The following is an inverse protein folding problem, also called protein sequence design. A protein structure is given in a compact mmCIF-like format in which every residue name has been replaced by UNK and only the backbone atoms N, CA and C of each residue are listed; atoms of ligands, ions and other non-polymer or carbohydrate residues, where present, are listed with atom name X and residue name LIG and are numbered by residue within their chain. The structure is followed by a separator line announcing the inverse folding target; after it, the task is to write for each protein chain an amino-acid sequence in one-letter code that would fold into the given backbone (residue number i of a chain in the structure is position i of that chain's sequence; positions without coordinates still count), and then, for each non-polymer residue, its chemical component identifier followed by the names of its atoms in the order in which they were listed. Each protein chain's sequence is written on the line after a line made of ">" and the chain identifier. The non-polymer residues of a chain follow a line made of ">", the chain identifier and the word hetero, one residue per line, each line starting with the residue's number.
data_IF_565210961268
#
_entry.id   IF_565210961268
#
_cell.length_a   1.000
_cell.length_b   1.000
_cell.length_c   1.000
_cell.angle_alpha   90.00
_cell.angle_beta   90.00
_cell.angle_gamma   90.00
#
_symmetry.space_group_name_H-M   'P 1'
#
loop_
_entity.id
_entity.type
_entity.pdbx_description
1 polymer ?
#
# COMPACT_ATOMS: atom_id res chain seq x y z
N UNK A 1 13.06 5.00 16.13
CA UNK A 1 11.68 4.16 15.29
C UNK A 1 10.55 4.98 15.20
N UNK A 2 9.59 5.80 15.34
CA UNK A 2 9.25 6.72 14.87
C UNK A 2 10.18 7.88 13.79
N UNK A 3 10.60 8.92 14.51
CA UNK A 3 11.00 9.83 14.06
C UNK A 3 12.37 9.21 13.04
N UNK A 4 12.86 8.07 13.31
CA UNK A 4 13.75 7.84 11.96
C UNK A 4 12.74 7.61 11.05
N UNK A 5 11.80 6.97 10.65
CA UNK A 5 10.60 6.59 9.34
C UNK A 5 9.97 7.87 9.47
N UNK A 6 9.83 9.29 10.34
CA UNK A 6 9.39 10.23 9.64
C UNK A 6 10.31 10.81 9.07
N UNK A 7 11.77 10.79 9.44
CA UNK A 7 13.08 11.66 8.55
C UNK A 7 12.80 11.19 7.48
N UNK A 8 12.86 9.26 7.04
CA UNK A 8 13.38 8.77 6.24
C UNK A 8 12.24 9.70 4.85
N UNK A 9 10.90 9.51 5.53
CA UNK A 9 9.89 10.14 4.43
C UNK A 9 9.78 11.16 4.09
N UNK A 10 10.40 12.82 4.94
CA UNK A 10 11.23 13.80 4.54
C UNK A 10 12.17 13.95 3.78
N UNK A 11 13.01 13.14 4.12
CA UNK A 11 14.09 13.20 2.97
C UNK A 11 13.51 12.92 1.61
N UNK A 12 12.56 11.62 1.26
CA UNK A 12 12.22 11.12 -0.11
C UNK A 12 11.22 12.52 -0.62
N UNK A 13 10.95 12.99 0.06
CA UNK A 13 9.96 14.17 -0.41
C UNK A 13 10.56 15.39 -0.36
N UNK A 14 11.66 15.29 -0.09
CA UNK A 14 12.64 16.77 -0.01
C UNK A 14 12.07 17.42 0.60
N UNK A 15 11.11 17.46 1.58
CA UNK A 15 10.58 18.27 2.94
C UNK A 15 11.06 18.88 3.57
N UNK A 16 11.10 19.40 4.75
CA UNK A 16 11.80 19.43 5.75
C UNK A 16 10.80 19.36 7.18
N UNK A 17 11.35 18.39 8.05
CA UNK A 17 10.03 18.00 9.16
C UNK A 17 9.71 18.95 9.50
N UNK A 18 9.91 20.29 10.04
CA UNK A 18 9.08 21.38 11.13
C UNK A 18 8.30 21.72 9.51
N UNK A 19 8.58 21.89 8.18
CA UNK A 19 7.42 22.44 7.19
C UNK A 19 6.24 21.14 6.76
N UNK A 20 6.63 19.71 7.18
CA UNK A 20 5.32 19.24 7.46
C UNK A 20 4.75 19.43 8.58
N UNK A 21 5.49 19.59 9.51
CA UNK A 21 4.52 19.82 10.74
C UNK A 21 3.68 21.49 10.47
N UNK A 22 4.05 22.02 9.97
CA UNK A 22 3.23 23.19 9.67
C UNK A 22 2.18 23.05 8.75
N UNK A 23 2.33 22.09 7.74
CA UNK A 23 1.31 21.85 6.55
C UNK A 23 0.41 21.22 7.50
N UNK A 24 0.52 20.26 8.06
CA UNK A 24 -0.77 19.55 8.97
C UNK A 24 -0.76 20.10 9.97
N UNK A 25 -1.08 21.80 10.30
CA UNK A 25 -1.71 22.61 11.17
C UNK A 25 -1.00 21.83 12.86
N UNK A 26 0.22 21.62 12.87
CA UNK A 26 1.26 21.45 14.08
C UNK A 26 2.37 22.75 14.41
N UNK A 27 3.13 22.85 15.33
CA UNK A 27 3.84 23.66 15.94
C UNK A 27 5.16 22.96 15.59
N UNK A 28 6.08 23.83 14.86
CA UNK A 28 7.85 23.18 14.87
C UNK A 28 8.24 23.04 16.32
N UNK A 29 7.94 23.45 17.16
CA UNK A 29 8.41 22.74 18.52
C UNK A 29 8.03 21.01 18.46
N UNK A 30 6.85 20.60 18.60
CA UNK A 30 6.51 19.63 18.53
C UNK A 30 7.12 18.75 17.67
N UNK A 31 7.70 19.02 16.44
CA UNK A 31 8.98 18.09 15.76
C UNK A 31 10.42 18.06 16.62
N UNK A 32 10.48 18.97 17.33
CA UNK A 32 12.01 18.78 17.95
C UNK A 32 11.50 18.24 19.23
N UNK A 33 10.47 18.40 19.61
CA UNK A 33 9.86 17.68 20.61
C UNK A 33 10.28 15.67 20.60
N UNK A 34 9.46 15.22 19.36
CA UNK A 34 9.46 13.99 18.81
C UNK A 34 11.31 13.68 19.11
N UNK A 35 11.61 14.43 18.69
CA UNK A 35 13.40 14.21 18.01
C UNK A 35 14.06 14.19 18.81
N UNK A 36 14.28 15.00 19.96
CA UNK A 36 14.80 15.54 21.70
C UNK A 36 14.37 14.65 22.88
N UNK A 37 13.15 14.15 22.68
CA UNK A 37 12.76 13.52 23.85
C UNK A 37 12.10 12.16 23.77
N UNK A 38 12.13 11.61 22.40
CA UNK A 38 12.01 10.51 21.66
C UNK A 38 10.28 10.12 21.75
N UNK A 39 9.90 11.04 22.25
CA UNK A 39 8.13 10.88 21.81
C UNK A 39 7.90 10.88 20.55
N UNK A 40 6.71 10.27 21.06
CA UNK A 40 5.67 9.92 20.04
C UNK A 40 4.29 10.46 18.89
N UNK A 41 4.21 10.93 18.41
CA UNK A 41 3.09 11.94 17.75
C UNK A 41 1.49 11.25 18.64
N UNK A 42 0.99 11.89 19.39
CA UNK A 42 -0.52 11.01 19.48
C UNK A 42 -1.57 10.54 17.85
N UNK A 43 -2.74 10.29 18.56
CA UNK A 43 -3.19 9.75 17.37
C UNK A 43 -3.49 10.42 16.56
N UNK A 44 -4.32 12.09 16.78
CA UNK A 44 -4.06 12.69 15.38
C UNK A 44 -2.93 13.05 14.93
N UNK A 45 -2.27 13.83 15.07
CA UNK A 45 -0.75 13.99 14.44
C UNK A 45 0.07 12.66 13.85
N UNK A 46 -0.45 11.32 14.48
CA UNK A 46 0.30 10.23 13.67
C UNK A 46 -0.62 9.93 12.30
N UNK A 47 -2.19 10.25 12.63
CA UNK A 47 -2.63 9.84 11.30
C UNK A 47 -2.79 11.34 10.53
N UNK A 48 -2.59 12.43 10.52
CA UNK A 48 -2.45 13.45 9.86
C UNK A 48 -0.84 13.42 9.10
N UNK A 49 0.25 13.27 9.59
CA UNK A 49 1.77 12.48 9.41
C UNK A 49 1.07 11.10 7.90
N UNK A 50 0.68 10.54 8.30
CA UNK A 50 -0.02 8.96 7.62
C UNK A 50 -0.67 9.97 6.25
N UNK A 51 -1.65 10.38 6.39
CA UNK A 51 -2.25 11.22 5.38
C UNK A 51 -1.12 12.19 4.41
N UNK A 52 -0.51 12.52 4.99
CA UNK A 52 0.21 13.56 4.30
C UNK A 52 1.04 12.92 3.22
N UNK A 53 1.57 11.74 3.67
CA UNK A 53 2.88 10.81 2.98
C UNK A 53 1.80 9.68 2.03
N UNK A 54 1.11 9.72 2.35
CA UNK A 54 -0.05 8.59 1.83
C UNK A 54 0.57 6.93 2.21
N UNK A 55 0.81 6.85 3.07
CA UNK A 55 1.63 5.90 3.81
C UNK A 55 0.25 5.44 5.20
N UNK A 56 0.35 4.12 5.47
CA UNK A 56 -0.89 3.58 6.66
C UNK A 56 0.06 4.21 7.67
N UNK A 57 -0.51 4.54 9.13
CA UNK A 57 0.01 5.05 10.39
C UNK A 57 0.50 3.52 11.18
N UNK A 58 0.25 2.52 10.74
CA UNK A 58 1.67 1.22 11.17
C UNK A 58 2.30 0.96 10.56
N UNK A 59 3.36 1.58 9.61
CA UNK A 59 4.51 1.99 8.81
C UNK A 59 5.14 3.16 10.03
N UNK A 60 4.38 4.34 10.58
CA UNK A 60 5.34 4.95 11.32
C UNK A 60 5.12 4.58 12.69
N UNK A 61 4.21 3.29 13.50
CA UNK A 61 4.61 2.89 14.19
C UNK A 61 5.92 1.29 14.47
N UNK A 62 5.86 0.83 13.24
CA UNK A 62 6.52 0.41 13.02
C UNK A 62 5.94 -1.53 13.07
N UNK A 63 4.61 -1.52 12.90
CA UNK A 63 3.66 -2.60 13.25
C UNK A 63 3.67 -3.65 12.13
N UNK A 64 3.09 -4.61 12.08
CA UNK A 64 2.41 -5.01 11.51
C UNK A 64 3.52 -5.80 10.53
N UNK A 65 3.54 -5.57 9.60
CA UNK A 65 4.12 -6.33 8.01
C UNK A 65 6.00 -5.32 8.23
N UNK A 66 5.57 -4.16 9.40
CA UNK A 66 6.65 -3.01 9.26
C UNK A 66 8.01 -3.28 10.26
N UNK A 67 7.62 -4.02 11.05
CA UNK A 67 8.45 -4.78 12.00
C UNK A 67 10.07 -4.82 11.76
N UNK A 68 9.84 -5.79 10.29
CA UNK A 68 11.66 -5.59 9.71
C UNK A 68 11.99 -4.42 8.54
N UNK A 69 11.20 -3.53 9.20
CA UNK A 69 11.42 -2.27 7.94
C UNK A 69 12.73 -1.88 7.35
N UNK A 70 13.66 -2.15 8.26
CA UNK A 70 15.37 -1.91 7.76
C UNK A 70 15.34 -2.32 6.67
N UNK A 71 15.52 -4.25 7.35
CA UNK A 71 15.66 -5.27 6.86
C UNK A 71 15.30 -5.40 5.03
N UNK A 72 13.77 -4.82 5.26
CA UNK A 72 13.59 -4.79 4.12
C UNK A 72 13.82 -3.64 3.15
N UNK A 73 14.22 -2.58 3.68
CA UNK A 73 14.53 -1.04 2.98
C UNK A 73 15.73 -1.30 2.25
N UNK A 74 16.58 -2.09 3.04
CA UNK A 74 18.08 -2.21 2.58
C UNK A 74 18.31 -3.53 1.59
N UNK A 75 17.23 -4.22 1.73
CA UNK A 75 17.06 -5.14 0.28
C UNK A 75 16.01 -5.33 -0.08
N UNK A 76 16.00 -4.65 -0.65
CA UNK A 76 14.58 -4.46 -1.77
C UNK A 76 14.34 -5.81 -2.66
N UNK A 77 15.55 -5.51 -3.13
CA UNK A 77 15.43 -7.11 -4.58
C UNK A 77 15.53 -7.81 -4.01
N UNK A 78 16.01 -8.32 -2.99
CA UNK A 78 15.88 -9.56 -2.08
C UNK A 78 14.35 -9.92 -1.03
N UNK A 79 13.81 -8.96 -0.66
CA UNK A 79 12.36 -8.52 -0.78
C UNK A 79 11.38 -9.08 -1.57
N UNK A 80 11.89 -8.51 -2.86
CA UNK A 80 10.58 -8.88 -4.07
C UNK A 80 10.89 -10.00 -4.40
N UNK A 81 12.33 -10.25 -4.47
CA UNK A 81 12.44 -11.94 -4.77
C UNK A 81 11.72 -12.93 -3.90
N UNK A 82 11.43 -12.32 -2.78
CA UNK A 82 10.48 -13.80 -1.55
C UNK A 82 9.23 -13.87 -1.54
N UNK A 83 9.31 -12.21 -2.20
CA UNK A 83 7.63 -12.35 -2.43
C UNK A 83 7.04 -12.71 -3.75
N UNK A 84 7.94 -12.97 -4.90
CA UNK A 84 7.43 -13.72 -6.12
C UNK A 84 7.74 -15.06 -6.07
N UNK A 85 8.12 -15.04 -4.93
CA UNK A 85 8.44 -17.43 -4.47
C UNK A 85 6.84 -17.42 -3.78
N UNK A 86 6.13 -16.59 -3.41
CA UNK A 86 4.88 -16.45 -2.15
C UNK A 86 3.96 -17.65 -3.21
N UNK A 87 3.38 -18.53 -2.36
CA UNK A 87 2.61 -19.22 -3.24
C UNK A 87 0.95 -18.42 -2.93
N UNK A 88 0.55 -18.52 -4.25
CA UNK A 88 -1.32 -17.71 -4.54
C UNK A 88 -0.90 -16.32 -4.26
N UNK A 89 0.31 -15.20 -4.91
CA UNK A 89 0.44 -14.41 -5.22
C UNK A 89 0.52 -14.18 -7.27
N UNK A 90 -0.61 -13.82 -7.65
CA UNK A 90 -0.68 -13.32 -8.57
C UNK A 90 0.19 -12.01 -9.41
N UNK A 91 0.76 -11.97 -10.33
CA UNK A 91 1.68 -11.25 -10.52
C UNK A 91 1.25 -9.90 -10.73
N UNK A 92 -0.25 -9.88 -10.73
CA UNK A 92 -1.29 -8.94 -11.49
C UNK A 92 -1.45 -7.95 -9.84
N UNK A 93 -1.09 -8.50 -8.97
CA UNK A 93 -0.85 -8.02 -7.65
C UNK A 93 0.24 -7.10 -7.18
N UNK A 94 1.51 -7.23 -7.93
CA UNK A 94 2.80 -6.35 -8.11
C UNK A 94 2.44 -5.10 -8.90
N UNK A 95 2.90 -4.28 -8.67
CA UNK A 95 2.71 -2.93 -9.17
C UNK A 95 3.40 -3.07 -10.29
N UNK A 96 2.57 -2.55 -11.61
CA UNK A 96 3.23 -2.42 -12.91
C UNK A 96 4.70 -1.64 -13.24
N UNK A 97 5.17 -1.06 -12.11
CA UNK A 97 6.21 -0.80 -11.83
C UNK A 97 7.50 -1.74 -11.59
N UNK A 98 7.05 -2.63 -11.15
CA UNK A 98 8.20 -3.38 -10.16
C UNK A 98 8.76 -4.53 -11.00
N UNK A 99 9.84 -3.91 -12.08
CA UNK A 99 10.53 -4.88 -12.46
C UNK A 99 11.71 -4.72 -11.56
N UNK A 100 11.95 -6.75 -11.20
CA UNK A 100 12.90 -6.57 -10.06
C UNK A 100 14.33 -6.18 -10.26
N UNK A 101 14.56 -5.62 -11.45
CA UNK A 101 15.71 -5.28 -11.60
C UNK A 101 15.85 -4.08 -11.34
N UNK A 102 14.72 -2.91 -10.87
CA UNK A 102 14.72 -1.97 -10.14
C UNK A 102 14.03 -1.56 -9.32
N UNK A 103 14.10 -2.26 -8.33
CA UNK A 103 13.88 -2.26 -6.21
C UNK A 103 13.55 -1.23 -6.08
N UNK A 104 14.50 -0.41 -6.15
CA UNK A 104 15.73 0.30 -5.43
C UNK A 104 14.93 2.34 -5.90
N UNK A 105 14.03 1.84 -7.26
CA UNK A 105 13.44 2.89 -7.91
C UNK A 105 11.95 3.57 -7.32
N UNK A 106 11.10 2.22 -6.68
CA UNK A 106 9.73 2.71 -6.46
C UNK A 106 10.44 3.55 -4.96
N UNK A 107 9.10 4.46 -5.17
CA UNK A 107 9.12 5.38 -3.33
C UNK A 107 8.78 4.21 -2.44
N UNK A 108 8.91 5.31 -1.63
CA UNK A 108 8.91 4.60 -0.23
C UNK A 108 7.34 4.19 0.15
N UNK A 109 7.10 5.68 -0.17
CA UNK A 109 5.44 5.29 -0.14
C UNK A 109 4.60 4.52 -0.99
N UNK A 110 5.20 3.79 -2.14
CA UNK A 110 4.72 2.77 -2.96
C UNK A 110 4.87 1.67 -2.83
N UNK A 111 6.47 1.66 -1.71
CA UNK A 111 6.45 0.35 -1.49
C UNK A 111 5.78 0.23 0.09
N UNK A 112 5.61 1.35 1.03
CA UNK A 112 5.10 0.66 1.75
C UNK A 112 4.09 0.44 1.67
N UNK A 113 2.76 1.05 0.84
CA UNK A 113 1.29 0.60 0.51
C UNK A 113 1.32 -0.42 -0.21
N UNK A 114 2.22 -0.86 -1.08
CA UNK A 114 2.20 -2.59 -1.39
C UNK A 114 2.21 -3.22 -0.17
N UNK A 115 3.28 -3.34 0.68
CA UNK A 115 3.85 -3.94 1.78
C UNK A 115 2.41 -4.16 2.84
N UNK A 116 1.55 -2.99 2.89
CA UNK A 116 0.00 -3.16 3.71
C UNK A 116 -0.51 -3.59 3.06
N UNK A 117 -0.77 -3.22 1.52
CA UNK A 117 -1.93 -4.19 0.93
C UNK A 117 -1.99 -5.64 0.89
N UNK A 118 -0.63 -6.20 0.59
CA UNK A 118 -0.30 -7.59 0.32
C UNK A 118 0.25 -8.46 2.01
N UNK A 119 0.29 -8.16 2.70
CA UNK A 119 1.55 -8.58 3.53
C UNK A 119 0.59 -8.23 5.08
N UNK A 120 0.54 -9.69 5.74
CA UNK A 120 0.14 -9.66 7.35
C UNK A 120 1.25 -9.49 8.03
N UNK A 121 2.01 -10.19 7.63
CA UNK A 121 3.55 -10.30 8.45
C UNK A 121 4.46 -10.44 7.46
N UNK A 122 5.62 -9.90 7.64
CA UNK A 122 7.11 -10.48 7.34
C UNK A 122 7.91 -10.36 8.58
N UNK A 123 8.85 -11.67 8.63
CA UNK A 123 10.35 -12.08 9.19
C UNK A 123 11.00 -12.20 8.39
N UNK A 124 12.58 -12.20 9.04
CA UNK A 124 13.78 -12.36 8.64
C UNK A 124 14.91 -13.57 9.04
N UNK A 125 14.99 -14.15 8.15
CA UNK A 125 15.96 -14.97 8.52
C UNK A 125 17.37 -15.37 8.44
N UNK A 126 17.77 -16.31 9.25
CA UNK A 126 19.62 -16.20 9.46
C UNK A 126 20.69 -16.04 8.31
N UNK A 127 20.01 -16.49 7.09
CA UNK A 127 20.56 -16.11 5.83
C UNK A 127 20.13 -14.67 5.20
N UNK A 128 19.78 -13.87 6.23
CA UNK A 128 19.42 -13.04 5.45
C UNK A 128 18.23 -12.74 4.77
N UNK A 129 17.65 -13.26 4.43
CA UNK A 129 16.41 -13.82 3.57
C UNK A 129 14.84 -13.52 4.58
N UNK A 130 13.97 -13.60 3.68
CA UNK A 130 12.26 -12.92 3.77
C UNK A 130 11.49 -14.32 3.92
N UNK A 131 10.67 -14.37 5.32
CA UNK A 131 9.73 -15.08 5.32
C UNK A 131 8.49 -13.86 5.04
N UNK A 132 7.26 -14.47 5.06
CA UNK A 132 5.97 -13.51 5.29
C UNK A 132 4.74 -14.17 5.29
N UNK A 133 3.83 -13.56 5.25
CA UNK A 133 1.61 -14.22 5.62
C UNK A 133 1.48 -13.05 4.92
N UNK A 134 0.79 -13.79 3.36
CA UNK A 134 -0.16 -12.86 2.75
C UNK A 134 -1.42 -12.57 3.55
N UNK A 135 -1.88 -11.45 3.34
CA UNK A 135 -3.43 -10.92 3.78
C UNK A 135 -4.68 -12.10 3.09
N UNK A 136 -5.52 -12.57 4.09
CA UNK A 136 -6.06 -13.56 3.40
C UNK A 136 -6.92 -13.39 2.49
N UNK A 137 -7.10 -12.02 2.57
CA UNK A 137 -8.61 -11.68 1.52
C UNK A 137 -7.71 -11.87 -0.30
N UNK A 138 -6.47 -11.88 -0.16
CA UNK A 138 -5.69 -11.62 -1.21
C UNK A 138 -5.45 -13.15 -1.62
N UNK A 139 -5.72 -14.63 -1.14
CA UNK A 139 -5.93 -16.03 -1.42
C UNK A 139 -6.87 -15.96 -1.82
N UNK A 140 -8.00 -15.67 -1.31
CA UNK A 140 -9.69 -15.87 -2.08
C UNK A 140 -10.21 -15.25 -2.58
N UNK A 141 -9.02 -14.40 -3.18
CA UNK A 141 -9.44 -13.85 -4.73
C UNK A 141 -9.24 -14.60 -5.62
N UNK A 142 -8.17 -15.18 -5.77
CA UNK A 142 -7.42 -16.48 -6.48
C UNK A 142 -8.21 -17.46 -6.80
N UNK A 143 -9.38 -18.21 -5.76
CA UNK A 143 -9.58 -19.66 -5.67
C UNK A 143 -10.98 -19.72 -6.53
N UNK A 144 -11.34 -18.78 -6.37
CA UNK A 144 -12.21 -18.68 -7.77
C UNK A 144 -11.98 -18.09 -9.08
N UNK A 145 -11.12 -19.38 -9.40
CA UNK A 145 -10.61 -19.28 -11.09
C UNK A 145 -12.52 -19.25 -11.78
N UNK A 146 -12.37 -18.08 -12.62
CA UNK A 146 -13.74 -18.18 -13.39
C UNK A 146 -13.46 -19.79 -14.38
N UNK A 147 -14.50 -20.30 -14.62
CA UNK A 147 -14.63 -21.82 -15.82
C UNK A 147 -13.74 -20.86 -16.85
N UNK A 148 -12.90 -21.91 -17.37
CA UNK A 148 -11.99 -21.37 -18.73
C UNK A 148 -12.91 -21.13 -20.09
N UNK A 149 -14.44 -20.88 -19.83
CA UNK A 149 -14.78 -20.42 -21.00
C UNK A 149 -15.86 -19.40 -20.72
N UNK A 150 -15.60 -18.66 -19.57
CA UNK A 150 -16.99 -17.64 -19.32
C UNK A 150 -16.68 -16.58 -20.27
N UNK A 151 -17.45 -16.19 -21.08
CA UNK A 151 -17.46 -14.62 -22.09
C UNK A 151 -17.45 -13.81 -21.33
N UNK A 152 -17.52 -12.62 -21.95
CA UNK A 152 -17.91 -11.02 -21.43
C UNK A 152 -18.74 -11.28 -20.09
N UNK A 153 -20.00 -11.39 -21.21
CA UNK A 153 -21.92 -11.82 -19.99
C UNK A 153 -21.32 -12.19 -18.36
N UNK A 154 -20.78 -13.06 -18.20
CA UNK A 154 -20.13 -13.94 -17.24
C UNK A 154 -19.49 -13.17 -16.23
N UNK A 155 -18.06 -12.21 -16.58
CA UNK A 155 -17.15 -11.21 -15.98
C UNK A 155 -18.40 -10.24 -15.14
N UNK A 156 -19.20 -9.82 -16.26
CA UNK A 156 -20.15 -8.61 -15.82
C UNK A 156 -20.49 -9.06 -14.41
N UNK A 157 -21.18 -10.11 -15.06
CA UNK A 157 -22.30 -10.89 -13.72
C UNK A 157 -21.81 -11.41 -12.53
N UNK A 158 -20.67 -11.81 -12.75
CA UNK A 158 -19.51 -11.95 -11.57
C UNK A 158 -19.21 -10.59 -10.68
N UNK A 159 -18.88 -9.44 -11.44
CA UNK A 159 -18.41 -8.06 -11.30
C UNK A 159 -19.95 -7.76 -10.31
N UNK A 160 -21.12 -7.85 -10.39
CA UNK A 160 -22.41 -7.36 -10.57
C UNK A 160 -22.83 -8.33 -8.91
N UNK A 161 -22.33 -9.48 -8.73
CA UNK A 161 -22.36 -10.21 -7.85
C UNK A 161 -21.62 -10.26 -6.14
N UNK A 162 -20.29 -9.65 -6.90
CA UNK A 162 -19.59 -9.04 -6.00
C UNK A 162 -19.70 -8.01 -4.78
N UNK A 163 -19.95 -6.84 -5.90
CA UNK A 163 -20.56 -5.83 -5.50
C UNK A 163 -21.59 -5.67 -4.19
N UNK A 164 -22.67 -6.73 -4.84
CA UNK A 164 -23.78 -7.47 -3.75
C UNK A 164 -23.22 -7.75 -2.28
N UNK A 165 -21.92 -8.34 -2.54
CA UNK A 165 -21.33 -8.26 -1.24
C UNK A 165 -20.83 -7.76 -0.13
N UNK A 166 -20.65 -6.30 -0.97
CA UNK A 166 -19.76 -5.19 -0.61
C UNK A 166 -21.07 -4.41 0.56
N UNK A 167 -20.37 -3.46 1.65
CA UNK A 167 -21.71 -2.66 2.75
C UNK A 167 -22.11 -1.53 1.54
N UNK A 168 -23.08 -1.18 1.83
CA UNK A 168 -23.93 -0.47 0.54
C UNK A 168 -23.28 0.82 0.12
N UNK A 169 -22.36 1.02 1.16
CA UNK A 169 -21.69 2.31 0.79
C UNK A 169 -20.90 2.27 -0.23
N UNK A 170 -20.07 0.90 -0.45
CA UNK A 170 -19.31 0.70 -1.84
C UNK A 170 -20.14 0.55 -2.85
N UNK A 171 -21.24 -0.44 -2.55
CA UNK A 171 -22.27 -0.49 -3.70
C UNK A 171 -22.65 0.48 -4.36
N UNK A 172 -23.07 1.78 -3.35
CA UNK A 172 -23.57 3.23 -4.36
C UNK A 172 -21.92 3.84 -5.28
N UNK A 173 -21.27 4.09 -4.37
CA UNK A 173 -20.04 4.52 -4.92
C UNK A 173 -20.04 3.76 -6.33
N UNK A 174 -19.56 2.80 -6.40
CA UNK A 174 -19.06 1.97 -7.37
C UNK A 174 -20.04 2.01 -8.57
N UNK A 175 -21.42 1.82 -8.59
CA UNK A 175 -22.61 2.11 -9.25
C UNK A 175 -22.36 3.91 -9.65
N UNK A 176 -22.08 4.78 -8.86
CA UNK A 176 -22.03 6.41 -9.39
C UNK A 176 -20.81 6.20 -10.35
N UNK A 177 -20.12 5.54 -9.90
CA UNK A 177 -18.83 5.71 -11.06
C UNK A 177 -18.91 5.18 -12.27
N UNK A 178 -19.79 4.08 -12.24
CA UNK A 178 -19.87 3.58 -13.69
C UNK A 178 -20.82 4.47 -14.19
N UNK A 179 -22.21 5.10 -13.73
CA UNK A 179 -22.72 5.89 -15.04
C UNK A 179 -22.25 7.12 -15.21
N UNK A 180 -21.07 7.76 -14.68
CA UNK A 180 -20.62 9.15 -14.70
C UNK A 180 -19.70 8.40 -15.97
N UNK A 181 -19.65 7.66 -16.38
CA UNK A 181 -18.49 7.34 -17.62
C UNK A 181 -19.49 7.85 -18.64
N UNK A 182 -18.68 8.80 -19.20
CA UNK A 182 -19.36 9.79 -20.35
C UNK A 182 -19.94 9.20 -21.71
N UNK A 183 -20.81 9.42 -22.10
CA UNK A 183 -21.01 8.97 -23.70
C UNK A 183 -20.23 9.09 -24.55
N UNK A 184 -19.25 7.38 -24.84
CA UNK A 184 -18.21 7.15 -25.91
C UNK A 184 -18.71 7.88 -26.75
N UNK A 185 -18.37 9.18 -27.45
CA UNK A 185 -18.40 10.31 -28.59
C UNK A 185 -17.37 8.97 -29.55
N UNK A 186 -17.72 7.73 -29.69
CA UNK A 186 -16.93 6.92 -31.04
C UNK A 186 -17.83 7.59 -32.02
N UNK A 187 -18.21 8.40 -32.64
CA UNK A 187 -18.78 8.25 -34.21
C UNK A 187 -18.12 7.72 -34.99
N UNK A 188 -19.03 7.04 -35.30
CA UNK A 188 -18.80 5.98 -37.41
C UNK A 188 -18.53 7.52 -38.38
N UNK A 189 -17.79 7.02 -38.64
CA UNK A 189 -17.19 7.21 -40.11
C UNK A 189 -17.31 5.94 -41.41
N UNK A 190 -18.07 5.27 -41.64
CA UNK A 190 -17.84 4.21 -43.19
C UNK A 190 -18.96 4.49 -44.01
#
# INVERSE_FOLDING_TARGET
>A
MFFDIFEALCKESKVAPSRVALDIGLNKSTVSMWKKHGLSPNTEALQKIADYFQVPPAFLLGTGPFRHWEAINNNRAGFFRAVSQVPGISRELLPDTLDVADADAISLAELVRYIDTVLESVATTEDGGFTMVVKPMLLEAQTHKAPPDSGNSAKIDRIMQLLQQQPEAVQTMVLKMLEAAPPNSGGSDQ
#
